data_IF_346868924717
#
_entry.id   IF_346868924717
#
_cell.length_a   1.000
_cell.length_b   1.000
_cell.length_c   1.000
_cell.angle_alpha   90.00
_cell.angle_beta   90.00
_cell.angle_gamma   90.00
#
_symmetry.space_group_name_H-M   'P 1'
#
loop_
_entity.id
_entity.type
_entity.pdbx_description
1 polymer ?
#
# COMPACT_ATOMS: atom_id res chain seq x y z
N UNK A 1 14.71 -28.98 -8.25
CA UNK A 1 15.43 -28.18 -7.11
C UNK A 1 15.48 -26.52 -7.41
N UNK A 2 14.40 -25.88 -6.94
CA UNK A 2 14.01 -24.46 -7.37
C UNK A 2 15.26 -23.80 -6.19
N UNK A 3 15.77 -23.01 -7.03
CA UNK A 3 16.87 -22.19 -6.11
C UNK A 3 15.58 -20.95 -5.54
N UNK A 4 15.80 -21.08 -3.93
CA UNK A 4 14.87 -19.79 -3.64
C UNK A 4 16.14 -18.86 -2.81
N UNK A 5 15.82 -17.65 -3.60
CA UNK A 5 16.50 -16.47 -3.13
C UNK A 5 15.85 -16.19 -1.85
N UNK A 6 17.09 -16.33 -0.80
CA UNK A 6 16.64 -15.89 0.78
C UNK A 6 17.09 -14.39 0.93
N UNK A 7 16.56 -13.52 1.15
CA UNK A 7 17.27 -12.24 1.48
C UNK A 7 17.46 -12.16 3.29
N UNK A 8 19.21 -12.42 3.26
CA UNK A 8 19.61 -12.02 4.35
C UNK A 8 19.47 -10.75 4.48
N UNK A 9 18.93 -10.17 5.82
CA UNK A 9 18.62 -9.09 6.90
C UNK A 9 19.94 -9.06 7.30
N UNK A 10 20.93 -8.06 7.04
CA UNK A 10 21.91 -7.60 8.20
C UNK A 10 21.30 -7.36 9.56
N UNK A 11 21.53 -8.06 10.77
CA UNK A 11 20.93 -7.96 11.87
C UNK A 11 19.35 -8.81 12.14
N UNK A 12 19.51 -9.68 13.00
CA UNK A 12 18.75 -10.35 13.52
C UNK A 12 17.15 -10.27 13.57
N UNK A 13 16.75 -10.24 12.38
CA UNK A 13 15.45 -10.19 12.06
C UNK A 13 14.36 -10.93 11.13
N UNK A 14 13.57 -11.71 10.99
CA UNK A 14 12.89 -12.35 10.68
C UNK A 14 13.44 -12.58 8.76
N UNK A 15 13.63 -13.55 8.04
CA UNK A 15 13.66 -13.64 6.64
C UNK A 15 12.10 -13.37 6.20
N UNK A 16 11.59 -12.27 5.69
CA UNK A 16 10.31 -12.09 5.02
C UNK A 16 10.22 -12.79 3.46
N UNK A 17 9.49 -13.84 3.35
CA UNK A 17 10.14 -14.20 2.50
C UNK A 17 8.66 -13.78 1.26
N UNK A 18 8.48 -13.40 0.28
CA UNK A 18 7.94 -13.40 -1.06
C UNK A 18 6.54 -13.38 -0.75
N UNK A 19 6.62 -14.64 -0.33
CA UNK A 19 5.36 -15.39 -0.13
C UNK A 19 4.26 -14.72 0.84
N UNK A 20 5.07 -14.17 1.87
CA UNK A 20 4.37 -13.55 2.80
C UNK A 20 3.64 -11.92 2.81
N UNK A 21 3.86 -11.51 1.66
CA UNK A 21 3.52 -10.20 0.88
C UNK A 21 1.85 -10.43 0.30
N UNK A 22 0.81 -9.57 1.08
CA UNK A 22 -0.11 -9.76 0.25
C UNK A 22 -0.21 -8.08 -0.24
N UNK A 23 -1.12 -8.06 -1.57
CA UNK A 23 -1.32 -7.12 -1.81
C UNK A 23 -2.91 -7.11 -1.60
N UNK A 24 -3.16 -5.38 -0.85
CA UNK A 24 -4.64 -5.48 -1.23
C UNK A 24 -5.60 -4.07 -1.29
N UNK A 25 -6.16 -3.89 -2.46
CA UNK A 25 -6.60 -2.65 -3.29
C UNK A 25 -8.52 -2.74 -2.87
N UNK A 26 -8.72 -1.47 -3.22
CA UNK A 26 -10.22 -0.78 -3.69
C UNK A 26 -10.52 -1.05 -5.06
N UNK A 27 -11.40 -1.86 -5.36
CA UNK A 27 -11.86 -1.35 -7.04
C UNK A 27 -13.31 -2.10 -7.04
N UNK A 28 -14.48 -1.37 -7.66
CA UNK A 28 -15.73 -1.48 -8.40
C UNK A 28 -15.80 -1.37 -9.32
N UNK A 29 -15.03 -1.18 -9.80
CA UNK A 29 -15.46 -2.14 -11.71
C UNK A 29 -13.99 -1.59 -11.93
N UNK A 30 -14.11 -2.77 -13.24
CA UNK A 30 -12.58 -2.72 -14.17
C UNK A 30 -12.38 -1.67 -15.32
N UNK A 31 -11.99 -0.58 -14.46
CA UNK A 31 -11.49 0.31 -15.97
C UNK A 31 -10.10 0.49 -15.82
N UNK A 32 -9.84 0.90 -16.88
CA UNK A 32 -8.44 0.74 -17.70
C UNK A 32 -7.07 1.13 -17.01
N UNK A 33 -7.20 2.36 -15.63
CA UNK A 33 -6.73 2.57 -14.79
C UNK A 33 -6.82 1.00 -13.87
N UNK A 34 -7.64 0.36 -13.11
CA UNK A 34 -7.14 -0.73 -12.72
C UNK A 34 -6.64 -1.61 -13.20
N UNK A 35 -7.17 -2.21 -14.61
CA UNK A 35 -6.58 -3.16 -15.61
C UNK A 35 -5.09 -2.67 -15.74
N UNK A 36 -4.54 -1.74 -16.17
CA UNK A 36 -2.93 -1.31 -15.80
C UNK A 36 -2.17 -1.36 -14.75
N UNK A 37 -3.11 -1.28 -13.58
CA UNK A 37 -2.58 -2.21 -12.19
C UNK A 37 -2.48 -3.22 -12.03
N UNK A 38 -3.38 -3.82 -12.52
CA UNK A 38 -2.98 -5.96 -12.24
C UNK A 38 -2.33 -6.40 -13.36
N UNK A 39 -1.75 -5.08 -14.73
CA UNK A 39 -0.72 -6.05 -15.55
C UNK A 39 0.52 -5.49 -15.20
N UNK A 40 0.64 -4.66 -14.27
CA UNK A 40 1.73 -4.39 -13.78
C UNK A 40 2.20 -5.17 -12.31
N UNK A 41 0.79 -5.36 -11.85
CA UNK A 41 1.30 -7.17 -10.20
C UNK A 41 1.11 -7.77 -11.27
N UNK A 42 0.90 -8.20 -12.18
CA UNK A 42 1.08 -10.08 -12.64
C UNK A 42 2.31 -9.70 -13.33
N UNK A 43 3.34 -8.89 -14.05
CA UNK A 43 4.15 -8.57 -14.23
C UNK A 43 5.26 -8.64 -13.02
N UNK A 44 5.08 -8.42 -12.33
CA UNK A 44 5.79 -8.50 -11.00
C UNK A 44 5.42 -9.77 -10.09
N UNK A 45 4.59 -10.40 -10.67
CA UNK A 45 4.30 -11.72 -9.73
C UNK A 45 3.63 -10.99 -7.96
N UNK A 46 3.16 -10.60 -7.90
CA UNK A 46 2.23 -9.76 -6.93
C UNK A 46 0.94 -10.32 -6.96
N UNK A 47 0.79 -11.01 -5.78
CA UNK A 47 -0.61 -12.18 -5.19
C UNK A 47 -1.16 -10.65 -4.64
N UNK A 48 -2.74 -10.14 -5.48
CA UNK A 48 -3.44 -8.99 -5.38
C UNK A 48 -4.65 -9.62 -5.15
N UNK A 49 -5.24 -9.05 -3.89
CA UNK A 49 -6.70 -9.17 -3.44
C UNK A 49 -7.23 -7.59 -3.56
N UNK A 50 -8.09 -8.16 -4.62
CA UNK A 50 -9.04 -6.79 -4.58
C UNK A 50 -10.21 -6.65 -3.57
N UNK A 51 -10.67 -5.65 -3.03
CA UNK A 51 -12.22 -5.40 -2.37
C UNK A 51 -12.85 -4.49 -3.00
N UNK A 52 -14.31 -4.83 -3.40
CA UNK A 52 -15.59 -4.14 -3.52
C UNK A 52 -15.75 -4.47 -5.26
N UNK A 53 -15.22 -5.37 -6.07
CA UNK A 53 -15.46 -5.36 -7.40
C UNK A 53 -17.10 -6.00 -7.63
N UNK A 54 -17.73 -5.19 -8.05
CA UNK A 54 -19.00 -5.34 -8.42
C UNK A 54 -19.85 -5.21 -7.40
N UNK A 55 -19.08 -4.27 -6.36
CA UNK A 55 -20.39 -3.52 -5.16
C UNK A 55 -20.35 -2.06 -5.68
N UNK A 56 -21.76 -1.70 -5.17
CA UNK A 56 -22.05 -0.06 -5.39
C UNK A 56 -20.85 1.13 -4.72
N UNK A 57 -20.49 1.84 -5.24
CA UNK A 57 -19.30 2.66 -4.60
C UNK A 57 -20.27 4.24 -3.59
N UNK A 58 -20.23 3.56 -2.42
CA UNK A 58 -20.95 4.68 -1.55
C UNK A 58 -20.02 5.79 -0.70
N UNK A 59 -18.75 5.81 -1.11
CA UNK A 59 -17.68 6.55 -0.77
C UNK A 59 -17.60 7.85 -0.23
N UNK A 60 -18.75 8.29 -1.52
CA UNK A 60 -18.65 9.49 -2.06
C UNK A 60 -17.70 10.21 -3.32
N UNK A 61 -17.54 11.56 -3.48
CA UNK A 61 -17.13 12.04 -4.95
C UNK A 61 -15.55 12.23 -4.38
N UNK A 62 -14.85 11.38 -4.43
CA UNK A 62 -13.54 11.20 -3.85
C UNK A 62 -12.03 12.13 -4.54
N UNK A 63 -12.83 12.23 -6.11
CA UNK A 63 -12.01 13.19 -6.84
C UNK A 63 -12.10 14.72 -6.44
N UNK A 64 -13.49 14.96 -6.15
CA UNK A 64 -13.81 16.19 -6.11
C UNK A 64 -14.03 16.72 -4.39
N UNK A 65 -14.26 15.73 -3.55
CA UNK A 65 -14.08 16.26 -1.99
C UNK A 65 -13.46 14.96 -0.92
N UNK A 66 -13.75 15.46 0.00
CA UNK A 66 -13.47 14.41 1.26
C UNK A 66 -14.40 13.04 1.36
N UNK A 67 -13.76 11.72 1.27
CA UNK A 67 -14.71 10.78 0.90
C UNK A 67 -13.59 9.02 1.05
N UNK A 68 -13.93 8.35 0.30
CA UNK A 68 -12.75 7.20 0.93
C UNK A 68 -13.00 5.80 1.78
N UNK A 69 -14.45 6.53 2.70
CA UNK A 69 -14.31 5.36 4.44
C UNK A 69 -14.50 3.98 4.18
N UNK A 70 -15.05 3.91 2.78
CA UNK A 70 -15.87 2.48 2.60
C UNK A 70 -14.54 1.70 2.15
N UNK A 71 -13.93 2.29 1.66
CA UNK A 71 -12.24 1.55 1.30
C UNK A 71 -11.31 1.04 2.65
N UNK A 72 -11.59 1.66 3.94
CA UNK A 72 -11.31 1.55 5.01
C UNK A 72 -11.74 0.36 5.74
N UNK A 73 -13.46 0.60 5.34
CA UNK A 73 -14.18 -0.76 6.16
C UNK A 73 -13.93 -2.17 5.31
N UNK A 74 -14.09 -2.22 4.01
CA UNK A 74 -13.77 -3.28 3.12
C UNK A 74 -12.22 -3.68 3.67
N UNK A 75 -11.06 -3.17 3.99
CA UNK A 75 -9.65 -2.65 4.87
C UNK A 75 -9.89 -4.07 5.68
N UNK A 76 -10.85 -3.36 6.95
CA UNK A 76 -11.03 -3.66 8.38
C UNK A 76 -11.60 -5.40 8.07
N UNK A 77 -12.86 -5.62 7.68
CA UNK A 77 -13.06 -6.63 7.25
C UNK A 77 -11.93 -7.51 6.49
N UNK A 78 -11.04 -7.39 5.92
CA UNK A 78 -9.69 -8.46 5.12
C UNK A 78 -9.47 -8.50 6.28
N UNK A 79 -8.39 -7.59 6.88
CA UNK A 79 -6.91 -7.92 8.07
C UNK A 79 -7.90 -8.29 8.98
N UNK A 80 -9.36 -8.80 9.26
CA UNK A 80 -9.18 -9.52 10.47
C UNK A 80 -9.24 -11.10 10.31
N UNK A 81 -9.17 -11.31 8.75
CA UNK A 81 -8.91 -12.55 8.57
C UNK A 81 -7.63 -12.81 8.56
N UNK A 82 -6.30 -11.93 8.60
CA UNK A 82 -5.26 -11.91 8.93
C UNK A 82 -4.93 -12.33 10.43
N UNK A 83 -5.15 -11.47 11.49
CA UNK A 83 -5.21 -11.11 12.54
C UNK A 83 -4.17 -12.15 12.90
N UNK A 84 -3.91 -13.44 12.88
CA UNK A 84 -3.20 -14.20 13.70
C UNK A 84 -2.07 -14.67 12.96
N UNK A 85 -1.47 -14.32 11.53
CA UNK A 85 -0.50 -14.27 10.99
C UNK A 85 0.32 -13.41 10.88
N UNK A 86 1.45 -13.19 11.86
CA UNK A 86 2.16 -12.77 12.55
C UNK A 86 3.50 -12.32 11.50
N UNK A 87 3.67 -13.23 10.22
CA UNK A 87 4.78 -12.86 9.30
C UNK A 87 4.59 -12.13 8.13
N UNK A 88 2.69 -12.28 8.27
CA UNK A 88 2.37 -11.27 6.62
C UNK A 88 2.20 -9.96 6.83
N UNK A 89 3.13 -9.41 5.65
CA UNK A 89 3.41 -8.20 5.27
C UNK A 89 2.14 -7.92 4.26
N UNK A 90 1.01 -7.12 4.56
CA UNK A 90 0.09 -6.34 3.88
C UNK A 90 0.04 -5.31 3.63
N UNK A 91 0.36 -4.72 2.52
CA UNK A 91 0.28 -3.96 1.30
C UNK A 91 -0.88 -2.97 1.02
N UNK A 92 -1.24 -2.25 1.32
CA UNK A 92 -2.89 -1.47 0.62
C UNK A 92 -1.88 -0.08 -0.55
N UNK A 93 -3.02 -0.47 -1.18
CA UNK A 93 -2.53 0.61 -2.23
C UNK A 93 -3.72 0.87 -3.32
N UNK A 94 -4.58 2.44 -3.71
CA UNK A 94 -5.54 2.19 -4.76
C UNK A 94 -5.35 1.78 -5.77
N UNK A 95 -6.03 2.02 -6.88
CA UNK A 95 -5.90 0.72 -7.97
C UNK A 95 -5.81 1.84 -9.43
N UNK A 96 -6.88 2.42 -9.55
CA UNK A 96 -7.34 3.26 -10.70
C UNK A 96 -6.49 4.48 -10.89
N UNK A 97 -4.90 4.71 -10.07
CA UNK A 97 -3.89 5.36 -10.25
C UNK A 97 -2.71 5.16 -9.99
N UNK A 98 -2.71 3.78 -9.82
CA UNK A 98 -0.97 3.24 -9.73
C UNK A 98 -0.61 2.01 -10.46
N UNK A 99 0.65 2.34 -10.53
CA UNK A 99 1.20 1.12 -11.34
C UNK A 99 2.44 0.44 -9.70
N UNK A 100 2.62 -0.33 -10.06
CA UNK A 100 4.06 -1.00 -9.83
C UNK A 100 5.69 -1.00 -10.85
N UNK A 101 6.30 -0.65 -10.44
CA UNK A 101 7.53 -0.34 -10.72
C UNK A 101 8.65 -1.52 -10.65
N UNK A 102 8.64 -2.32 -9.68
CA UNK A 102 9.53 -3.12 -8.99
C UNK A 102 8.92 -4.19 -8.45
N UNK A 103 9.73 -5.47 -8.31
CA UNK A 103 9.22 -6.72 -7.52
C UNK A 103 9.07 -6.65 -5.95
N UNK A 104 7.97 -7.56 -5.68
CA UNK A 104 7.82 -7.96 -4.16
C UNK A 104 9.57 -7.80 -3.50
N UNK A 105 10.45 -8.32 -3.46
CA UNK A 105 11.49 -8.70 -2.87
C UNK A 105 11.96 -7.20 -2.69
N UNK A 106 12.35 -6.33 -3.51
CA UNK A 106 12.98 -4.88 -3.85
C UNK A 106 12.02 -4.12 -2.43
N UNK A 107 10.57 -4.38 -2.59
CA UNK A 107 9.08 -3.96 -1.63
C UNK A 107 10.05 -4.03 -0.13
N UNK A 108 10.10 -5.74 0.29
CA UNK A 108 10.23 -6.03 1.48
C UNK A 108 11.52 -5.52 1.93
N UNK A 109 12.65 -5.89 0.99
CA UNK A 109 13.69 -5.35 1.65
C UNK A 109 14.00 -3.40 1.84
N UNK A 110 13.06 -2.63 1.21
CA UNK A 110 13.05 -1.45 1.58
C UNK A 110 12.20 -1.38 3.25
N UNK A 111 11.04 -2.05 3.07
CA UNK A 111 10.41 -1.83 4.08
C UNK A 111 10.90 -2.36 5.29
N UNK A 112 11.31 -3.36 5.15
CA UNK A 112 12.46 -3.99 6.65
C UNK A 112 13.30 -2.89 7.09
N UNK A 113 14.46 -2.51 5.80
CA UNK A 113 15.16 -1.25 6.78
C UNK A 113 14.80 -0.38 7.07
N UNK A 114 13.24 -0.01 6.92
CA UNK A 114 12.61 0.84 7.73
C UNK A 114 12.79 0.46 9.32
N UNK A 115 12.36 -0.31 9.21
CA UNK A 115 12.61 -0.91 11.14
C UNK A 115 11.31 -0.50 11.82
N UNK A 116 10.38 -0.36 10.63
CA UNK A 116 8.64 0.19 11.60
C UNK A 116 7.62 -0.72 10.69
N UNK A 117 6.85 -1.18 12.07
CA UNK A 117 5.99 -2.35 12.27
C UNK A 117 4.17 -1.67 10.56
N UNK A 118 4.55 -0.29 10.64
CA UNK A 118 3.60 0.11 9.65
C UNK A 118 4.41 1.46 9.29
N UNK A 119 4.02 1.42 7.57
CA UNK A 119 4.86 2.90 7.17
C UNK A 119 3.37 3.38 5.72
N UNK A 120 3.00 4.66 6.24
CA UNK A 120 2.30 5.51 4.81
C UNK A 120 3.55 6.22 4.17
N UNK A 121 2.62 6.45 2.98
CA UNK A 121 3.21 7.08 2.21
C UNK A 121 3.15 8.52 2.77
N UNK A 122 3.86 9.39 2.23
CA UNK A 122 4.42 10.58 2.44
C UNK A 122 3.95 11.46 1.17
N UNK A 123 3.25 12.90 1.65
CA UNK A 123 3.08 14.06 0.82
C UNK A 123 3.89 15.19 0.97
N UNK A 124 3.29 16.32 0.49
CA UNK A 124 3.94 17.83 0.81
C UNK A 124 2.70 18.57 1.12
N UNK A 125 1.46 18.10 1.42
CA UNK A 125 0.54 18.99 1.39
C UNK A 125 -0.39 18.06 2.68
N UNK A 126 -0.72 19.12 3.67
CA UNK A 126 -1.46 18.30 4.92
C UNK A 126 -2.81 18.92 4.64
N UNK A 127 -3.86 17.88 4.27
CA UNK A 127 -5.06 17.20 3.88
C UNK A 127 -5.88 16.09 4.61
N UNK A 128 -6.44 16.96 4.75
CA UNK A 128 -7.78 17.81 4.57
C UNK A 128 -7.71 19.04 5.55
N UNK A 129 -7.35 18.50 6.97
CA UNK A 129 -7.26 19.54 7.53
C UNK A 129 -5.90 20.14 7.98
N UNK A 130 -5.34 21.37 7.07
CA UNK A 130 -4.00 21.99 7.28
C UNK A 130 -3.97 22.07 8.93
N UNK A 131 -5.00 22.31 9.83
CA UNK A 131 -4.43 22.91 11.45
C UNK A 131 -3.44 21.64 12.17
N UNK A 132 -3.80 20.19 11.26
CA UNK A 132 -2.98 19.18 11.96
C UNK A 132 -1.41 19.40 11.71
N UNK A 133 -1.06 20.25 11.24
CA UNK A 133 0.23 20.31 10.03
C UNK A 133 1.62 20.45 11.04
N UNK A 134 0.96 21.36 12.25
CA UNK A 134 1.84 21.25 13.39
C UNK A 134 2.16 20.20 14.22
N UNK A 135 0.96 19.30 14.21
CA UNK A 135 1.18 18.12 14.83
C UNK A 135 2.53 16.58 14.35
N UNK A 136 2.16 17.15 13.25
CA UNK A 136 3.58 16.15 12.41
C UNK A 136 4.84 16.22 13.38
N UNK A 137 5.94 15.67 12.92
CA UNK A 137 7.00 16.25 13.33
C UNK A 137 8.03 16.86 12.10
N UNK A 138 8.71 17.36 12.76
CA UNK A 138 9.74 18.17 11.40
C UNK A 138 10.15 17.08 10.71
N UNK A 139 10.70 17.15 9.47
CA UNK A 139 11.48 16.64 8.92
C UNK A 139 12.28 17.65 7.67
N UNK A 140 13.67 17.98 7.68
CA UNK A 140 14.68 18.15 7.10
C UNK A 140 14.94 17.86 6.08
N UNK A 141 14.72 16.58 5.36
CA UNK A 141 14.54 16.61 3.89
C UNK A 141 13.35 15.76 3.73
N UNK A 142 12.44 15.65 2.21
CA UNK A 142 11.68 14.87 1.96
C UNK A 142 9.87 15.74 2.30
N UNK A 143 9.21 14.49 2.37
CA UNK A 143 7.61 15.03 2.75
C UNK A 143 6.92 14.48 3.54
N UNK A 144 6.55 15.53 4.03
CA UNK A 144 6.12 15.94 5.96
C UNK A 144 4.77 15.01 5.78
N UNK A 145 3.92 14.60 5.37
CA UNK A 145 2.22 14.80 5.49
C UNK A 145 2.18 12.81 4.93
N UNK A 146 1.16 12.70 5.73
CA UNK A 146 0.45 11.44 5.59
C UNK A 146 -0.54 11.03 3.93
N UNK A 147 -0.08 10.35 3.43
CA UNK A 147 -1.09 10.08 1.95
C UNK A 147 -1.72 8.80 2.76
N UNK A 148 -2.97 8.64 2.44
CA UNK A 148 -3.54 7.37 2.49
C UNK A 148 -4.03 6.47 0.96
N UNK A 149 -3.42 7.10 -0.13
CA UNK A 149 -4.15 6.59 -1.37
C UNK A 149 -2.77 5.47 -1.93
N UNK A 150 -1.39 5.99 -1.97
CA UNK A 150 -0.51 5.78 -1.83
C UNK A 150 -0.20 6.45 -3.43
N UNK A 151 -0.85 7.68 -4.33
CA UNK A 151 -0.64 8.59 -4.96
C UNK A 151 -0.74 10.28 -5.40
N UNK A 152 0.39 10.12 -5.59
CA UNK A 152 0.99 11.03 -6.98
C UNK A 152 2.07 11.12 -7.65
N UNK A 153 2.51 11.13 -8.60
CA UNK A 153 4.02 11.17 -9.09
C UNK A 153 4.91 11.75 -8.72
N UNK A 154 5.71 11.16 -7.10
CA UNK A 154 6.83 11.76 -7.33
C UNK A 154 7.08 9.98 -6.25
N UNK A 155 7.60 9.35 -6.98
CA UNK A 155 8.92 7.82 -6.20
C UNK A 155 8.90 8.29 -4.79
N UNK A 156 8.20 7.68 -3.47
CA UNK A 156 8.32 6.79 -2.57
C UNK A 156 7.05 6.23 -1.88
N UNK A 157 6.93 5.01 -1.61
CA UNK A 157 6.37 4.15 -1.39
C UNK A 157 5.31 4.30 0.16
N UNK A 158 4.36 3.24 -0.13
CA UNK A 158 3.62 3.27 1.22
C UNK A 158 3.77 1.44 1.09
N UNK A 159 3.88 1.17 2.45
CA UNK A 159 4.06 -0.70 2.78
C UNK A 159 2.87 -0.32 3.94
#
# INVERSE_FOLDING_TARGET
>A
KSNRTQIVCPKGLNVILNENLLVVTAATEETDGFQRFMRTAREFNYTVKVLGLGEDWKGGDVARTVGGGQKVRWMKKELLKHSDNKDLVIMFVDSYDVIFASGPEELLSKFSRLGHRVVFSAEGFCWPDQRLASRYPEVHSGKRYLNSGGTRPQTHRLV
#
